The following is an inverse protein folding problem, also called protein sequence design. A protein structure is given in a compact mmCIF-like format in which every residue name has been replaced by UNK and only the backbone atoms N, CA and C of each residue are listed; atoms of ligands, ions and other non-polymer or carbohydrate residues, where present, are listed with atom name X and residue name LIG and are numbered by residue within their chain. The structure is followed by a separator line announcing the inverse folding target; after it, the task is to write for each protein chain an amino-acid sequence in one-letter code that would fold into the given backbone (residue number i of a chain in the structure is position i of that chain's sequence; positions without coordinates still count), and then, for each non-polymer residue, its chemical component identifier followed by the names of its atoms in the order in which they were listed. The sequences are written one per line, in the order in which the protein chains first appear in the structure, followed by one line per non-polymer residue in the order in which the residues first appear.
data_IF_204231169304
#
_entry.id   IF_204231169304
#
_cell.length_a   1.000
_cell.length_b   1.000
_cell.length_c   1.000
_cell.angle_alpha   90.00
_cell.angle_beta   90.00
_cell.angle_gamma   90.00
#
_symmetry.space_group_name_H-M   'P 1'
#
loop_
_entity.id
_entity.type
_entity.pdbx_description
1 polymer ?
#
# COMPACT_ATOMS: atom_id res chain seq x y z
N UNK A 1 29.50 -56.04 -30.22
CA UNK A 1 29.32 -56.20 -28.90
C UNK A 1 29.50 -54.62 -28.56
N UNK A 2 30.51 -53.77 -28.96
CA UNK A 2 30.97 -52.76 -28.99
C UNK A 2 29.84 -51.43 -29.55
N UNK A 3 29.26 -51.60 -30.37
CA UNK A 3 28.32 -50.40 -30.99
C UNK A 3 27.04 -50.48 -30.58
N UNK A 4 26.53 -51.47 -29.59
CA UNK A 4 25.34 -51.25 -28.91
C UNK A 4 25.11 -51.09 -27.53
N UNK A 5 26.59 -50.65 -26.95
CA UNK A 5 27.26 -49.74 -25.81
C UNK A 5 27.01 -48.60 -26.02
N UNK A 6 27.22 -48.28 -26.65
CA UNK A 6 27.69 -46.69 -27.65
C UNK A 6 26.35 -45.77 -27.52
N UNK A 7 25.48 -46.72 -27.99
CA UNK A 7 24.02 -46.26 -28.50
C UNK A 7 23.16 -46.22 -27.58
N UNK A 8 23.16 -47.32 -26.41
CA UNK A 8 22.74 -47.39 -25.40
C UNK A 8 22.97 -45.89 -24.09
N UNK A 9 24.90 -45.28 -24.10
CA UNK A 9 24.76 -44.48 -23.65
C UNK A 9 24.56 -43.04 -24.36
N UNK A 10 24.61 -43.02 -25.46
CA UNK A 10 23.67 -41.86 -25.76
C UNK A 10 22.24 -41.45 -25.92
N UNK A 11 21.57 -42.60 -25.94
CA UNK A 11 19.90 -42.30 -25.28
C UNK A 11 20.20 -42.16 -23.91
N UNK A 12 20.92 -42.51 -23.07
CA UNK A 12 20.91 -42.19 -21.29
C UNK A 12 21.30 -40.55 -21.78
N UNK A 13 21.99 -40.13 -22.40
CA UNK A 13 23.01 -38.73 -22.36
C UNK A 13 21.87 -37.73 -22.74
N UNK A 14 20.85 -38.40 -24.07
CA UNK A 14 19.81 -37.27 -24.63
C UNK A 14 18.66 -37.25 -23.19
N UNK A 15 18.33 -38.60 -22.59
CA UNK A 15 17.38 -38.36 -21.89
C UNK A 15 17.93 -37.56 -20.52
N UNK A 16 18.49 -37.49 -19.84
CA UNK A 16 18.99 -36.41 -19.01
C UNK A 16 19.11 -35.23 -19.28
N UNK A 17 19.56 -34.89 -20.55
CA UNK A 17 19.66 -33.21 -21.19
C UNK A 17 17.80 -32.71 -21.19
N UNK A 18 16.91 -33.65 -21.19
CA UNK A 18 15.55 -33.48 -21.60
C UNK A 18 14.85 -33.15 -20.20
N UNK A 19 15.39 -33.77 -19.26
CA UNK A 19 14.58 -33.09 -18.10
C UNK A 19 14.44 -31.92 -17.20
N UNK A 20 13.11 -31.34 -17.90
CA UNK A 20 12.73 -29.88 -17.53
C UNK A 20 13.67 -30.02 -16.14
N UNK A 21 14.64 -29.16 -15.58
CA UNK A 21 15.17 -28.51 -14.37
C UNK A 21 14.25 -27.38 -14.04
N UNK A 22 12.75 -28.01 -12.93
CA UNK A 22 11.80 -27.55 -12.62
C UNK A 22 12.63 -26.28 -11.80
N UNK A 23 12.90 -25.11 -12.41
CA UNK A 23 13.07 -24.08 -11.53
C UNK A 23 12.83 -23.68 -10.38
N UNK A 24 12.71 -23.72 -9.23
CA UNK A 24 11.76 -23.36 -7.69
C UNK A 24 11.12 -21.84 -8.59
N UNK A 25 9.88 -21.84 -8.45
CA UNK A 25 9.24 -20.92 -8.65
C UNK A 25 9.58 -19.58 -7.68
N UNK A 26 10.05 -18.81 -8.47
CA UNK A 26 11.10 -17.51 -7.17
C UNK A 26 9.94 -17.01 -6.17
N UNK A 27 9.14 -17.57 -5.30
CA UNK A 27 8.12 -16.83 -3.96
C UNK A 27 8.03 -15.57 -4.27
N UNK A 28 7.02 -15.37 -5.45
CA UNK A 28 6.69 -13.58 -5.57
C UNK A 28 6.55 -12.76 -4.02
N UNK A 29 7.40 -11.92 -3.73
CA UNK A 29 7.54 -11.09 -2.72
C UNK A 29 6.34 -10.35 -2.32
N UNK A 30 5.82 -10.50 -1.20
CA UNK A 30 4.71 -9.28 -1.05
C UNK A 30 4.57 -8.61 0.36
N UNK A 31 4.80 -7.28 -0.08
CA UNK A 31 5.04 -6.20 0.75
C UNK A 31 3.21 -5.42 1.63
N UNK A 32 3.44 -4.96 2.57
CA UNK A 32 2.19 -4.65 2.65
C UNK A 32 2.81 -3.45 3.77
N UNK A 33 2.17 -2.14 3.55
CA UNK A 33 2.54 -1.12 4.54
C UNK A 33 0.81 -1.18 4.89
N UNK A 34 0.60 -0.85 5.89
CA UNK A 34 -0.80 -0.87 6.95
C UNK A 34 -1.04 -0.16 7.78
N UNK A 35 -1.70 1.41 8.23
CA UNK A 35 -1.52 2.41 8.97
C UNK A 35 -2.95 2.76 9.04
N UNK A 36 -3.56 2.03 10.53
CA UNK A 36 -4.38 2.68 11.49
C UNK A 36 -4.44 3.77 12.39
N UNK A 37 -5.44 4.96 12.17
CA UNK A 37 -5.16 6.20 12.72
C UNK A 37 -6.53 6.30 13.52
N UNK A 38 -6.65 6.50 14.88
CA UNK A 38 -7.88 6.39 15.83
C UNK A 38 -8.07 7.21 16.80
N UNK A 39 -7.06 7.55 17.38
CA UNK A 39 -6.43 8.75 18.83
C UNK A 39 -6.57 9.93 18.04
N UNK A 40 -7.07 10.79 17.71
CA UNK A 40 -7.17 12.00 17.65
C UNK A 40 -7.43 12.87 18.90
N UNK A 41 -6.50 14.05 18.39
CA UNK A 41 -7.76 14.98 19.46
C UNK A 41 -8.83 15.45 19.44
N UNK A 42 -9.16 15.35 17.85
CA UNK A 42 -10.64 15.75 17.23
C UNK A 42 -11.09 15.17 16.68
N UNK A 43 -12.54 14.49 16.67
CA UNK A 43 -12.68 13.16 16.12
C UNK A 43 -11.92 11.64 15.75
N UNK A 44 -11.79 11.23 17.48
CA UNK A 44 -11.85 10.14 17.33
C UNK A 44 -12.95 8.91 16.89
N UNK A 45 -11.97 8.29 15.92
CA UNK A 45 -12.39 6.65 15.39
C UNK A 45 -12.19 6.05 16.20
N UNK A 46 -13.11 5.17 15.83
CA UNK A 46 -13.49 3.77 16.39
C UNK A 46 -12.74 2.51 16.01
N UNK A 47 -12.80 2.47 14.75
CA UNK A 47 -12.33 1.40 14.15
C UNK A 47 -11.12 1.11 13.51
N UNK A 48 -10.56 1.98 12.76
CA UNK A 48 -9.23 2.17 12.02
C UNK A 48 -8.26 1.39 12.25
N UNK A 49 -7.97 1.29 13.47
CA UNK A 49 -6.76 0.24 14.42
C UNK A 49 -7.10 -1.19 14.40
N UNK A 50 -8.03 -1.22 14.89
CA UNK A 50 -8.89 -2.40 14.57
C UNK A 50 -8.78 -3.11 12.89
N UNK A 51 -9.39 -2.68 12.33
CA UNK A 51 -9.66 -2.71 10.52
C UNK A 51 -7.77 -2.83 10.15
N UNK A 52 -7.06 -2.28 10.67
CA UNK A 52 -5.83 -2.14 10.47
C UNK A 52 -5.09 -3.83 11.35
N UNK A 53 -5.49 -3.86 12.19
CA UNK A 53 -4.92 -4.77 12.79
C UNK A 53 -5.37 -5.90 11.98
N UNK A 54 -7.01 -6.21 11.44
CA UNK A 54 -7.36 -7.15 11.20
C UNK A 54 -6.69 -7.16 9.78
N UNK A 55 -6.91 -6.58 8.80
CA UNK A 55 -5.98 -6.33 7.54
C UNK A 55 -4.59 -6.86 7.38
N UNK A 56 -3.75 -6.69 8.46
CA UNK A 56 -2.53 -7.04 8.77
C UNK A 56 -2.35 -8.67 8.80
N UNK A 57 -3.36 -9.25 9.82
CA UNK A 57 -3.79 -10.31 10.19
C UNK A 57 -3.83 -11.22 9.03
N UNK A 58 -4.87 -11.43 8.16
CA UNK A 58 -5.30 -11.44 6.99
C UNK A 58 -3.89 -11.38 5.63
N UNK A 59 -3.60 -10.72 5.79
CA UNK A 59 -2.61 -10.10 4.94
C UNK A 59 -1.20 -11.12 5.24
N UNK A 60 -0.89 -11.16 6.65
CA UNK A 60 0.42 -11.65 6.96
C UNK A 60 0.15 -13.45 6.64
N UNK A 61 -1.40 -13.95 6.31
CA UNK A 61 -1.59 -15.57 5.88
C UNK A 61 -1.62 -15.78 4.37
N UNK A 62 -1.60 -14.41 3.93
CA UNK A 62 -1.29 -14.47 2.77
C UNK A 62 -0.16 -14.41 2.25
N UNK A 63 1.17 -14.38 3.18
CA UNK A 63 2.38 -14.31 2.86
C UNK A 63 2.79 -13.48 2.57
N UNK A 64 2.21 -12.14 3.03
CA UNK A 64 2.62 -10.87 3.28
C UNK A 64 3.77 -10.46 3.78
N UNK A 65 4.66 -9.75 4.03
CA UNK A 65 5.66 -9.12 5.38
C UNK A 65 5.02 -7.94 5.11
N UNK A 66 4.16 -7.79 6.32
CA UNK A 66 3.78 -6.80 7.03
C UNK A 66 4.68 -5.45 7.87
N UNK A 67 4.25 -3.99 7.41
CA UNK A 67 4.83 -3.16 8.38
C UNK A 67 3.37 -2.66 8.88
N UNK A 68 2.70 -2.57 10.02
CA UNK A 68 1.67 -2.09 10.72
C UNK A 68 2.31 -0.98 11.44
N UNK A 69 1.55 0.31 11.12
CA UNK A 69 1.66 1.54 12.47
C UNK A 69 0.26 1.78 12.55
N UNK A 70 0.10 1.71 14.11
CA UNK A 70 -1.38 1.89 14.81
C UNK A 70 -0.81 3.46 15.64
N UNK A 71 -1.85 4.53 15.15
CA UNK A 71 -1.97 5.49 15.83
C UNK A 71 -0.21 6.46 15.58
N UNK A 72 -0.23 6.78 14.34
CA UNK A 72 1.35 6.82 14.13
C UNK A 72 0.85 8.76 13.73
N UNK A 73 2.05 9.23 14.37
CA UNK A 73 2.48 10.82 13.86
C UNK A 73 2.98 10.91 12.44
N UNK A 74 3.06 12.00 11.89
CA UNK A 74 3.70 11.99 10.17
C UNK A 74 4.89 11.76 10.30
N UNK A 75 5.85 11.99 11.06
CA UNK A 75 7.03 10.92 11.09
C UNK A 75 7.19 10.06 10.59
N UNK A 76 6.09 9.09 12.04
CA UNK A 76 6.04 7.52 11.80
C UNK A 76 5.53 6.63 10.93
N UNK A 77 4.59 7.71 9.93
CA UNK A 77 4.12 7.67 8.73
C UNK A 77 4.84 7.75 7.46
N UNK A 78 5.83 8.80 7.41
CA UNK A 78 7.00 8.85 6.70
C UNK A 78 8.43 7.62 6.59
N UNK A 79 8.46 7.38 8.19
CA UNK A 79 9.61 6.47 8.32
C UNK A 79 9.08 5.04 7.74
N UNK A 80 7.99 4.85 7.75
CA UNK A 80 7.33 3.89 7.41
C UNK A 80 7.04 3.85 5.61
N UNK A 81 6.43 4.89 5.29
CA UNK A 81 7.06 4.46 3.66
C UNK A 81 8.03 4.42 3.34
N UNK A 82 8.89 4.83 3.76
CA UNK A 82 10.13 4.74 3.06
C UNK A 82 10.83 3.49 3.54
N UNK A 83 10.88 2.61 4.53
CA UNK A 83 10.95 1.23 4.52
C UNK A 83 10.33 0.33 3.62
N UNK A 84 8.61 0.94 3.32
CA UNK A 84 8.11 0.41 2.40
C UNK A 84 8.53 0.24 0.81
N UNK A 85 9.06 1.33 0.56
CA UNK A 85 9.80 1.79 -0.59
C UNK A 85 10.96 1.07 -1.17
N UNK A 86 11.54 0.92 0.18
CA UNK A 86 12.92 0.20 0.03
C UNK A 86 12.85 -1.18 -0.52
N UNK A 87 11.73 -1.87 0.22
CA UNK A 87 11.60 -3.01 0.57
C UNK A 87 10.80 -3.94 -1.33
N UNK A 88 10.48 -2.63 -1.53
CA UNK A 88 9.44 -2.88 -2.61
C UNK A 88 10.50 -2.63 -4.06
N UNK A 89 11.88 -2.04 -4.48
CA UNK A 89 12.76 -2.02 -4.69
C UNK A 89 13.37 -3.51 -5.71
N UNK A 90 13.05 -4.82 -4.35
CA UNK A 90 13.43 -5.95 -4.68
C UNK A 90 12.66 -6.67 -5.53
N UNK A 91 11.22 -5.95 -6.00
CA UNK A 91 9.86 -6.39 -6.77
C UNK A 91 9.10 -7.04 -6.10
N UNK A 92 8.36 -7.45 -6.50
CA UNK A 92 7.05 -8.16 -6.32
C UNK A 92 5.93 -7.37 -6.46
N UNK A 93 4.88 -7.79 -4.99
CA UNK A 93 3.45 -7.10 -4.60
C UNK A 93 3.41 -6.37 -3.73
N UNK A 94 3.12 -4.97 -3.88
CA UNK A 94 3.25 -3.70 -3.47
C UNK A 94 1.59 -3.54 -2.53
N UNK A 95 1.21 -3.44 -1.32
CA UNK A 95 0.24 -3.16 -1.24
C UNK A 95 0.40 -2.30 0.05
N UNK A 96 -0.58 -0.14 -0.06
CA UNK A 96 -1.31 0.10 1.44
C UNK A 96 -2.45 0.37 1.49
N UNK A 97 -2.56 -0.01 2.77
CA UNK A 97 -3.66 0.58 3.85
C UNK A 97 -3.74 1.59 4.24
N UNK A 98 -4.74 2.62 4.54
CA UNK A 98 -5.18 3.33 5.58
C UNK A 98 -6.29 3.64 6.01
N UNK A 99 -6.09 3.47 6.87
CA UNK A 99 -7.73 3.69 7.80
C UNK A 99 -7.29 4.89 8.60
N UNK A 100 -8.34 5.92 8.44
CA UNK A 100 -8.27 7.44 9.12
C UNK A 100 -9.05 8.23 9.12
N UNK A 101 -8.42 9.35 9.23
CA UNK A 101 -9.14 11.05 8.72
C UNK A 101 -8.46 11.21 7.09
N UNK A 102 -9.06 11.61 6.52
CA UNK A 102 -8.61 12.00 5.26
C UNK A 102 -9.23 13.20 4.74
N UNK A 103 -7.86 13.98 3.87
CA UNK A 103 -8.46 15.76 3.36
C UNK A 103 -8.38 15.55 2.08
N UNK A 104 -9.28 16.10 1.19
CA UNK A 104 -8.96 16.67 -0.50
C UNK A 104 -8.46 18.29 -0.25
N UNK A 105 -7.43 18.53 -0.86
CA UNK A 105 -7.29 20.11 -1.05
C UNK A 105 -6.60 19.88 -2.68
N UNK A 106 -7.17 21.12 -3.52
CA UNK A 106 -7.30 21.09 -4.93
C UNK A 106 -6.29 19.83 -5.72
N UNK A 107 -7.64 18.64 -5.53
CA UNK A 107 -7.59 17.31 -6.27
C UNK A 107 -6.44 16.58 -5.34
N UNK A 108 -5.65 17.08 -4.74
CA UNK A 108 -4.76 15.63 -3.61
C UNK A 108 -5.43 15.38 -2.64
N UNK A 109 -5.29 14.38 -2.19
CA UNK A 109 -5.54 13.26 -0.99
C UNK A 109 -4.38 13.50 -0.15
N UNK A 110 -4.67 13.49 1.15
CA UNK A 110 -3.69 14.06 2.24
C UNK A 110 -4.40 13.04 3.48
N UNK A 111 -3.75 11.90 4.26
CA UNK A 111 -3.75 11.25 5.39
C UNK A 111 -3.33 11.86 6.40
N UNK A 112 -4.26 11.88 7.62
CA UNK A 112 -3.87 12.93 8.43
C UNK A 112 -3.84 11.72 9.62
N UNK A 113 -2.39 12.34 9.83
CA UNK A 113 -1.28 11.60 11.06
C UNK A 113 -1.80 11.95 12.63
N UNK A 114 -1.73 11.11 13.55
CA UNK A 114 -1.66 11.38 14.94
C UNK A 114 -1.26 12.86 15.40
N UNK A 115 -1.96 13.82 15.90
CA UNK A 115 -0.92 15.05 16.12
C UNK A 115 -1.26 16.21 15.41
N UNK A 116 -1.32 16.15 14.64
CA UNK A 116 -1.21 16.98 12.80
C UNK A 116 -2.10 18.03 13.56
N UNK A 117 -1.82 19.10 13.51
CA UNK A 117 -1.99 20.50 13.86
C UNK A 117 -2.28 21.54 13.04
N UNK A 118 -3.40 21.25 12.18
CA UNK A 118 -4.03 21.77 10.89
C UNK A 118 -5.31 23.10 11.53
N UNK A 119 -4.64 24.35 11.05
CA UNK A 119 -5.18 25.51 11.96
C UNK A 119 -5.69 25.93 10.91
N UNK A 120 -5.16 26.07 9.58
CA UNK A 120 -4.93 26.75 7.95
C UNK A 120 -5.31 25.71 7.01
N UNK A 121 -5.91 25.56 5.75
CA UNK A 121 -5.48 24.83 4.43
C UNK A 121 -4.09 25.17 4.60
N UNK A 122 -3.71 26.13 4.35
CA UNK A 122 -2.17 25.69 3.73
C UNK A 122 -1.07 25.29 4.98
N UNK A 123 -1.49 24.16 6.05
CA UNK A 123 -0.76 23.61 7.27
C UNK A 123 -0.68 22.32 6.82
N UNK A 124 -1.86 22.33 5.95
CA UNK A 124 -2.21 20.58 5.59
C UNK A 124 -1.26 20.14 4.70
N UNK A 125 -0.29 20.50 3.58
CA UNK A 125 1.09 20.06 3.38
C UNK A 125 1.93 19.52 3.74
N UNK A 126 1.70 20.31 5.17
CA UNK A 126 2.80 20.06 6.02
C UNK A 126 2.51 18.94 7.42
N UNK A 127 1.37 19.17 7.59
CA UNK A 127 0.95 18.18 9.01
C UNK A 127 0.82 16.81 8.20
N UNK A 128 0.49 16.14 7.57
CA UNK A 128 -0.03 15.23 6.91
C UNK A 128 0.64 14.65 5.70
N UNK A 129 0.47 13.24 5.43
CA UNK A 129 0.94 12.71 4.30
C UNK A 129 0.21 12.83 2.85
N UNK A 130 1.15 13.50 2.04
CA UNK A 130 0.43 13.36 1.02
C UNK A 130 0.48 11.57 0.50
N UNK A 131 -1.03 11.67 -0.50
CA UNK A 131 -1.34 10.37 -0.90
C UNK A 131 -0.48 10.13 -2.11
N UNK A 132 -0.41 11.16 -2.98
CA UNK A 132 0.73 10.98 -3.89
C UNK A 132 2.13 10.59 -4.05
N UNK A 133 3.14 10.54 -2.57
CA UNK A 133 4.49 10.29 -2.00
C UNK A 133 3.94 8.66 -2.21
N UNK A 134 3.23 7.56 -1.79
CA UNK A 134 2.85 6.72 -1.21
C UNK A 134 2.71 5.48 -3.04
N UNK A 135 2.26 7.00 -3.97
CA UNK A 135 2.00 6.49 -5.59
C UNK A 135 3.40 6.49 -6.06
N UNK A 136 4.27 7.57 -5.47
CA UNK A 136 5.41 7.90 -6.14
C UNK A 136 6.36 7.18 -5.70
N UNK A 137 6.66 6.31 -4.59
CA UNK A 137 7.42 5.31 -3.79
C UNK A 137 6.97 3.84 -4.71
N UNK A 138 5.89 3.74 -4.79
CA UNK A 138 5.47 2.56 -5.30
C UNK A 138 5.95 2.54 -7.04
N UNK A 139 5.81 3.19 -7.94
CA UNK A 139 6.34 4.22 -8.87
C UNK A 139 7.86 4.00 -9.04
N UNK A 140 8.61 4.13 -8.26
CA UNK A 140 10.42 4.80 -8.22
C UNK A 140 10.34 2.90 -7.72
N UNK A 141 9.96 2.03 -7.60
CA UNK A 141 10.01 0.88 -6.47
C UNK A 141 10.19 0.05 -7.79
N UNK A 142 9.50 0.14 -9.00
CA UNK A 142 9.19 -0.33 -10.32
C UNK A 142 8.75 -1.64 -10.05
N UNK A 143 8.09 -2.42 -9.15
CA UNK A 143 7.54 -3.86 -8.15
C UNK A 143 6.76 -4.70 -9.01
N UNK A 144 6.23 -4.13 -9.96
CA UNK A 144 5.30 -4.73 -11.04
C UNK A 144 3.86 -4.71 -10.70
N UNK A 145 3.31 -5.26 -9.12
CA UNK A 145 1.66 -4.79 -9.45
C UNK A 145 1.96 -4.04 -7.65
N UNK A 146 0.55 -2.98 -7.39
CA UNK A 146 0.61 -2.20 -6.64
C UNK A 146 -1.25 -2.05 -6.21
N UNK A 147 -1.06 -2.44 -4.93
CA UNK A 147 -2.44 -2.36 -4.50
C UNK A 147 -2.52 -1.39 -3.49
N UNK A 148 -3.55 0.15 -3.48
CA UNK A 148 -3.72 1.02 -2.56
C UNK A 148 -5.44 0.92 -2.35
N UNK A 149 -5.34 0.41 -1.16
CA UNK A 149 -6.74 1.11 -0.20
C UNK A 149 -6.81 2.13 0.69
N UNK A 150 -7.78 2.79 0.07
CA UNK A 150 -7.72 4.16 1.75
C UNK A 150 -9.59 4.36 1.94
N UNK A 151 -8.87 3.26 3.21
CA UNK A 151 -10.26 4.04 4.20
C UNK A 151 -10.45 4.74 5.01
N UNK A 152 -10.98 6.22 4.27
CA UNK A 152 -10.79 7.23 5.01
C UNK A 152 -12.19 7.90 5.28
N UNK A 153 -12.34 8.33 6.47
CA UNK A 153 -13.84 8.71 6.89
C UNK A 153 -13.90 10.36 6.42
N UNK A 154 -15.41 10.12 5.95
CA UNK A 154 -15.90 11.84 5.46
C UNK A 154 -16.12 12.22 6.47
N UNK A 155 -16.35 12.20 7.32
CA UNK A 155 -16.70 13.14 8.63
C UNK A 155 -15.14 13.89 9.73
N UNK A 156 -14.48 14.12 8.31
CA UNK A 156 -13.57 14.88 8.98
C UNK A 156 -13.73 16.21 9.24
N UNK A 157 -13.16 16.53 11.06
CA UNK A 157 -13.34 17.54 11.43
C UNK A 157 -12.84 19.16 11.06
N UNK A 158 -12.00 18.60 9.73
CA UNK A 158 -11.41 19.83 8.94
C UNK A 158 -11.92 20.19 8.00
N UNK A 159 -12.58 19.54 7.48
CA UNK A 159 -13.70 19.78 6.21
C UNK A 159 -14.81 21.03 6.05
N UNK A 160 -14.79 21.35 7.41
CA UNK A 160 -15.83 22.37 7.50
C UNK A 160 -15.28 23.85 7.75
N UNK A 161 -13.57 24.15 7.92
CA UNK A 161 -13.14 25.01 8.57
C UNK A 161 -12.10 25.59 7.03
N UNK A 162 -12.31 24.47 5.87
CA UNK A 162 -11.64 25.52 4.80
C UNK A 162 -12.32 24.89 3.14
N UNK A 163 -12.34 26.11 2.79
CA UNK A 163 -13.22 26.50 1.37
C UNK A 163 -12.84 25.71 0.35
N UNK A 164 -12.04 25.14 0.32
CA UNK A 164 -10.86 24.38 -0.70
C UNK A 164 -11.31 22.92 -0.45
N UNK A 165 -11.36 22.56 1.00
CA UNK A 165 -11.57 21.16 1.19
C UNK A 165 -12.74 20.60 1.02
N UNK A 166 -12.54 19.61 0.00
CA UNK A 166 -14.02 18.87 -1.07
C UNK A 166 -14.28 17.87 0.19
N UNK A 167 -15.40 17.11 0.62
CA UNK A 167 -15.52 15.92 1.47
C UNK A 167 -15.33 14.90 0.84
N UNK A 168 -14.75 13.92 1.11
CA UNK A 168 -14.21 13.00 0.74
C UNK A 168 -12.69 12.76 0.34
N UNK A 169 -11.97 11.67 0.17
CA UNK A 169 -11.03 11.57 -1.20
C UNK A 169 -11.39 11.80 -2.98
N UNK A 170 -10.73 12.82 -3.57
CA UNK A 170 -10.15 12.82 -4.72
C UNK A 170 -10.59 11.34 -5.32
N UNK A 171 -10.40 11.10 -6.92
CA UNK A 171 -10.40 10.02 -7.17
C UNK A 171 -8.68 10.19 -8.14
N UNK A 172 -7.87 9.19 -7.60
CA UNK A 172 -6.27 9.40 -8.44
C UNK A 172 -6.44 8.78 -9.48
N UNK A 173 -6.89 10.14 -10.57
CA UNK A 173 -6.87 9.93 -11.77
C UNK A 173 -5.27 9.27 -12.58
N UNK A 174 -4.03 9.74 -12.47
CA UNK A 174 -2.77 9.98 -12.86
C UNK A 174 -1.96 8.16 -11.53
N UNK A 175 -2.82 7.17 -11.45
CA UNK A 175 -1.81 6.06 -10.50
C UNK A 175 -0.97 5.24 -11.59
N UNK A 176 0.39 5.03 -11.47
CA UNK A 176 1.28 4.87 -11.81
C UNK A 176 0.56 3.13 -12.83
N UNK A 177 1.21 2.86 -13.89
CA UNK A 177 1.26 1.51 -14.32
C UNK A 177 1.21 0.63 -13.39
N UNK A 178 0.24 -0.49 -13.48
CA UNK A 178 0.44 -2.20 -12.56
C UNK A 178 -0.25 -1.29 -11.03
N UNK A 179 -0.67 -0.22 -10.88
CA UNK A 179 -1.74 0.51 -9.47
C UNK A 179 -2.95 0.31 -9.70
N UNK A 180 -3.48 -0.43 -9.07
CA UNK A 180 -4.83 -0.76 -8.55
C UNK A 180 -5.47 0.15 -7.18
N UNK A 181 -6.75 1.10 -7.24
CA UNK A 181 -6.40 2.28 -6.21
C UNK A 181 -8.03 1.62 -5.93
N UNK A 182 -8.24 1.51 -4.91
CA UNK A 182 -9.42 1.59 -3.84
C UNK A 182 -9.68 2.20 -2.47
N UNK A 183 -11.46 2.84 -3.02
CA UNK A 183 -11.36 3.30 -1.39
C UNK A 183 -12.51 2.70 -0.99
N UNK A 184 -12.84 2.58 0.25
CA UNK A 184 -14.07 2.21 0.57
C UNK A 184 -15.25 2.44 0.56
N UNK A 185 -15.44 4.15 0.31
CA UNK A 185 -16.79 4.54 -0.15
C UNK A 185 -16.41 5.12 -1.45
N UNK A 186 -17.28 5.35 -2.21
CA UNK A 186 -17.47 6.66 -3.93
C UNK A 186 -16.96 7.76 -3.30
N UNK A 187 -16.44 8.51 -4.12
CA UNK A 187 -16.09 9.21 -4.24
C UNK A 187 -17.10 10.57 -4.38
N UNK A 188 -17.55 11.09 -3.06
CA UNK A 188 -18.33 12.10 -3.20
C UNK A 188 -19.40 11.82 -2.48
N UNK A 189 -19.65 10.54 -2.13
CA UNK A 189 -20.72 9.79 -0.96
C UNK A 189 -20.51 9.76 0.19
N UNK A 190 -21.37 10.01 1.40
CA UNK A 190 -21.03 9.47 2.55
C UNK A 190 -21.20 8.13 3.17
N UNK A 191 -20.36 7.55 4.06
CA UNK A 191 -20.48 5.99 4.51
C UNK A 191 -21.87 6.17 5.38
N UNK A 192 -22.64 4.94 4.84
CA UNK A 192 -23.76 4.96 5.94
C UNK A 192 -23.10 4.58 7.50
#
# INVERSE_FOLDING_TARGET
MQAMSIRIFLILFILILIYPSASPAATERRIALIIGNSAYSSGTLKNPVNDAAAMASQLQKLGFTVILKKNANLRGMEDALTDFGDRLKRGGVGLFFYAGHGLQVGGANYLVPIGARINRESDIRYETLDAGKILDEMANANNGLNIVILDACRDNPYSRSFRNAARGLAIVSNAPVGTFVSYSTSPGKRSP
#
